data_IF_713848130789
#
_entry.id   IF_713848130789
#
_cell.length_a   1.000
_cell.length_b   1.000
_cell.length_c   1.000
_cell.angle_alpha   90.00
_cell.angle_beta   90.00
_cell.angle_gamma   90.00
#
_symmetry.space_group_name_H-M   'P 1'
#
loop_
_entity.id
_entity.type
_entity.pdbx_description
1 polymer ?
#
# COMPACT_ATOMS: atom_id res chain seq x y z
N UNK A 1 -11.45 -4.50 -15.57
CA UNK A 1 -10.60 -3.14 -14.78
C UNK A 1 -9.12 -3.56 -14.96
N UNK A 2 -8.74 -3.81 -15.83
CA UNK A 2 -6.99 -3.37 -15.97
C UNK A 2 -6.38 -2.77 -16.79
N UNK A 3 -6.91 -1.98 -17.71
CA UNK A 3 -6.17 -1.01 -18.41
C UNK A 3 -5.60 -0.20 -17.72
N UNK A 4 -6.51 0.64 -16.45
CA UNK A 4 -6.32 1.55 -15.54
C UNK A 4 -5.20 1.68 -14.59
N UNK A 5 -4.68 0.13 -14.25
CA UNK A 5 -3.79 0.13 -13.20
C UNK A 5 -1.88 0.19 -13.43
N UNK A 6 -1.36 0.66 -14.30
CA UNK A 6 -0.46 0.94 -15.01
C UNK A 6 -0.74 2.50 -14.89
N UNK A 7 -1.81 3.11 -15.41
CA UNK A 7 -1.41 4.47 -15.51
C UNK A 7 -2.09 5.02 -13.88
N UNK A 8 -2.79 4.18 -13.36
CA UNK A 8 -2.62 4.64 -11.88
C UNK A 8 -1.60 4.29 -10.95
N UNK A 9 -0.76 3.46 -11.06
CA UNK A 9 0.23 3.20 -10.44
C UNK A 9 1.52 4.30 -10.58
N UNK A 10 1.42 4.87 -11.72
CA UNK A 10 2.62 6.26 -12.15
C UNK A 10 1.65 7.52 -11.59
N UNK A 11 0.51 7.69 -11.98
CA UNK A 11 -0.05 8.96 -11.49
C UNK A 11 -0.62 9.30 -10.16
N UNK A 12 -0.39 8.11 -9.49
CA UNK A 12 -0.71 7.62 -7.70
C UNK A 12 0.91 7.63 -6.96
N UNK A 13 1.15 7.64 -7.37
CA UNK A 13 3.11 7.87 -6.45
C UNK A 13 2.97 9.00 -5.69
N UNK A 14 2.88 10.11 -6.80
CA UNK A 14 2.85 11.12 -6.03
C UNK A 14 1.70 11.49 -4.95
N UNK A 15 0.43 11.07 -4.83
CA UNK A 15 -0.81 10.59 -4.12
C UNK A 15 0.12 9.72 -2.88
N UNK A 16 0.56 8.90 -3.32
CA UNK A 16 1.05 7.83 -2.13
C UNK A 16 2.55 8.04 -1.13
N UNK A 17 3.08 9.30 -1.82
CA UNK A 17 3.62 9.89 -0.86
C UNK A 17 3.63 11.11 -0.07
N UNK A 18 2.27 11.80 -0.71
CA UNK A 18 1.54 11.95 0.13
C UNK A 18 0.87 12.28 1.43
N UNK A 19 0.20 10.49 1.31
CA UNK A 19 -0.55 10.00 1.84
C UNK A 19 0.42 9.47 3.29
N UNK A 20 1.70 9.22 2.56
CA UNK A 20 2.78 8.50 3.44
C UNK A 20 3.33 9.56 4.43
N UNK A 21 3.35 10.97 4.12
CA UNK A 21 3.86 11.82 4.39
C UNK A 21 2.56 12.08 5.85
N UNK A 22 1.48 11.90 5.81
CA UNK A 22 0.65 12.21 6.53
C UNK A 22 -0.13 11.15 7.37
N UNK A 23 0.26 9.84 7.18
CA UNK A 23 0.43 9.07 8.22
C UNK A 23 1.78 8.58 8.81
N UNK A 24 3.20 9.24 8.77
CA UNK A 24 4.31 9.37 9.30
C UNK A 24 4.36 10.95 10.47
N UNK A 25 3.40 12.04 10.12
CA UNK A 25 3.27 12.77 10.71
C UNK A 25 2.27 12.35 11.46
N UNK A 26 1.07 11.76 11.58
CA UNK A 26 0.16 11.17 12.92
C UNK A 26 0.99 10.18 13.60
N UNK A 27 1.36 9.19 13.15
CA UNK A 27 2.51 8.49 14.37
C UNK A 27 3.70 9.26 14.71
N UNK A 28 3.61 10.48 14.19
CA UNK A 28 4.99 11.01 14.86
C UNK A 28 4.31 11.91 16.42
N UNK A 29 2.92 11.97 15.67
CA UNK A 29 2.33 12.85 17.19
C UNK A 29 1.87 12.25 18.06
N UNK A 30 1.61 10.62 18.18
CA UNK A 30 1.45 9.94 19.19
C UNK A 30 2.58 10.18 20.31
N UNK A 31 3.74 9.26 19.71
CA UNK A 31 5.11 9.25 20.61
C UNK A 31 5.29 10.92 20.89
N UNK A 32 4.97 12.02 20.46
CA UNK A 32 6.13 13.30 20.63
C UNK A 32 7.21 13.55 19.97
N UNK A 33 7.15 12.36 19.04
CA UNK A 33 8.67 12.39 18.28
C UNK A 33 9.09 13.61 17.21
N UNK A 34 10.22 13.73 17.09
CA UNK A 34 10.99 15.20 16.67
C UNK A 34 10.15 14.86 14.97
N UNK A 35 10.31 16.48 14.14
CA UNK A 35 9.92 16.25 12.84
C UNK A 35 10.90 15.44 11.91
N UNK A 36 12.28 15.58 12.24
CA UNK A 36 13.22 14.82 11.70
C UNK A 36 14.12 13.29 12.07
N UNK A 37 13.01 12.49 12.73
CA UNK A 37 12.77 11.28 13.38
C UNK A 37 12.53 10.33 11.85
N UNK A 38 13.41 9.44 11.86
CA UNK A 38 13.73 8.25 10.66
C UNK A 38 11.75 7.93 10.23
N UNK A 39 11.83 7.40 9.42
CA UNK A 39 10.57 6.82 8.49
C UNK A 39 10.52 5.20 9.03
N UNK A 40 12.23 5.01 8.94
CA UNK A 40 12.28 3.59 8.92
C UNK A 40 11.79 2.75 10.75
N UNK A 41 12.35 3.59 11.23
CA UNK A 41 12.96 3.69 13.00
C UNK A 41 11.03 3.78 13.09
N UNK A 42 10.14 4.92 13.32
CA UNK A 42 9.08 4.92 12.67
C UNK A 42 8.13 4.13 13.31
N UNK A 43 8.02 3.48 11.96
CA UNK A 43 7.01 2.38 11.41
C UNK A 43 7.51 0.79 12.07
N UNK A 44 8.92 0.96 12.72
CA UNK A 44 9.44 -0.47 13.52
C UNK A 44 8.65 0.17 14.73
N UNK A 45 9.02 1.10 15.73
CA UNK A 45 8.50 1.65 16.72
C UNK A 45 6.77 1.40 16.41
N UNK A 46 6.19 1.59 16.03
CA UNK A 46 4.28 2.01 15.81
C UNK A 46 4.09 0.69 15.46
N UNK A 47 5.06 -0.64 14.84
CA UNK A 47 4.54 -1.62 14.71
C UNK A 47 3.99 -1.77 13.41
N UNK A 48 3.60 -0.55 12.44
CA UNK A 48 2.52 -0.31 11.31
C UNK A 48 3.72 -0.52 10.23
N UNK A 49 3.01 -1.09 8.94
CA UNK A 49 3.71 -0.93 7.82
C UNK A 49 3.77 0.37 7.17
N UNK A 50 4.17 0.40 6.22
CA UNK A 50 4.23 1.83 5.28
C UNK A 50 3.12 1.61 4.41
N UNK A 51 2.63 2.03 3.56
CA UNK A 51 1.53 2.23 2.33
C UNK A 51 1.74 1.45 1.68
N UNK A 52 3.16 1.22 0.57
CA UNK A 52 3.69 0.39 -0.52
C UNK A 52 3.60 -0.89 0.28
N UNK A 53 4.18 -1.45 1.40
CA UNK A 53 4.29 -2.76 2.05
C UNK A 53 2.64 -3.64 2.12
N UNK A 54 1.90 -2.41 2.72
CA UNK A 54 0.43 -2.29 2.37
C UNK A 54 -0.15 -2.77 1.58
N UNK A 55 0.05 -1.93 0.39
CA UNK A 55 -0.53 -2.16 -0.69
C UNK A 55 -0.37 -3.36 -1.63
N UNK A 56 1.25 -3.51 -1.49
CA UNK A 56 2.05 -4.97 -1.93
C UNK A 56 0.49 -5.94 -1.30
N UNK A 57 0.92 -6.10 0.10
CA UNK A 57 0.15 -7.37 0.43
C UNK A 57 -1.25 -7.24 0.56
N UNK A 58 -1.62 -6.63 0.08
CA UNK A 58 -3.56 -6.51 -0.28
C UNK A 58 -3.71 -6.67 -2.15
N UNK A 59 -2.73 -6.06 -2.59
CA UNK A 59 -3.18 -6.51 -4.04
C UNK A 59 -2.24 -8.62 -4.02
N UNK A 60 -1.16 -8.56 -3.37
CA UNK A 60 -1.20 -10.24 -3.12
C UNK A 60 -1.85 -11.16 -2.83
N UNK A 61 -2.54 -10.41 -1.79
CA UNK A 61 -3.78 -11.11 -1.02
C UNK A 61 -5.02 -11.51 -2.20
N UNK A 62 -5.22 -10.21 -2.82
CA UNK A 62 -6.53 -9.92 -3.84
C UNK A 62 -5.66 -11.01 -4.95
N UNK A 63 -4.59 -10.96 -5.37
CA UNK A 63 -4.40 -12.46 -6.05
C UNK A 63 -4.79 -13.70 -6.00
N UNK A 64 -4.33 -13.87 -4.70
CA UNK A 64 -4.73 -15.39 -4.19
C UNK A 64 -6.07 -15.51 -4.34
N UNK A 65 -6.91 -14.82 -3.94
CA UNK A 65 -8.33 -15.07 -3.58
C UNK A 65 -8.96 -15.17 -4.79
N UNK A 66 -8.56 -14.24 -5.71
CA UNK A 66 -9.02 -14.16 -7.19
C UNK A 66 -8.46 -15.66 -8.14
N UNK A 67 -7.41 -15.93 -7.91
CA UNK A 67 -6.86 -17.53 -8.63
C UNK A 67 -7.75 -18.48 -8.10
N UNK A 68 -8.20 -18.50 -7.04
CA UNK A 68 -8.93 -19.40 -5.66
C UNK A 68 -10.24 -19.23 -6.25
N UNK A 69 -11.12 -18.39 -6.79
CA UNK A 69 -12.07 -17.94 -6.98
C UNK A 69 -12.69 -19.11 -7.93
N UNK A 70 -14.07 -19.52 -7.76
CA UNK A 70 -14.98 -20.67 -8.71
C UNK A 70 -15.32 -19.96 -10.23
N UNK A 71 -15.60 -18.48 -9.72
CA UNK A 71 -15.44 -18.03 -11.32
C UNK A 71 -14.37 -18.06 -12.27
N UNK A 72 -14.99 -18.60 -13.39
CA UNK A 72 -13.79 -18.39 -14.30
C UNK A 72 -13.38 -16.77 -14.74
N UNK A 73 -14.28 -15.94 -14.90
CA UNK A 73 -14.02 -14.58 -15.67
C UNK A 73 -12.75 -14.10 -14.25
N UNK A 74 -13.32 -14.35 -12.90
CA UNK A 74 -12.62 -13.63 -11.85
C UNK A 74 -10.90 -14.19 -12.21
N UNK A 75 -10.81 -15.12 -12.61
CA UNK A 75 -9.78 -15.77 -12.43
C UNK A 75 -8.75 -15.57 -13.59
N UNK A 76 -9.24 -15.52 -14.84
CA UNK A 76 -9.03 -14.80 -15.88
C UNK A 76 -8.51 -13.17 -16.08
N UNK A 77 -8.51 -12.73 -14.97
CA UNK A 77 -8.23 -11.05 -14.48
C UNK A 77 -6.86 -11.35 -14.28
N UNK A 78 -6.02 -12.19 -13.80
CA UNK A 78 -4.74 -12.50 -13.78
C UNK A 78 -3.50 -13.34 -14.45
N UNK A 79 -4.37 -14.29 -15.29
CA UNK A 79 -3.88 -15.27 -16.39
C UNK A 79 -3.26 -14.64 -17.94
N UNK A 80 -3.24 -13.43 -17.64
CA UNK A 80 -2.63 -12.65 -19.05
C UNK A 80 -0.82 -12.26 -19.07
#
# INVERSE_FOLDING_TARGET
>A
MLYAVPIWTSCCLTRKKKLQRIQNKILKMIPKLPPWFSTSELHQLAEVDTLDVMSNKIIDAFRQKSLQSSAALIRSLYSL
#
